data_IF_745721850283
#
_entry.id   IF_745721850283
#
_cell.length_a   1.000
_cell.length_b   1.000
_cell.length_c   1.000
_cell.angle_alpha   90.00
_cell.angle_beta   90.00
_cell.angle_gamma   90.00
#
_symmetry.space_group_name_H-M   'P 1'
#
loop_
_entity.id
_entity.type
_entity.pdbx_description
1 polymer ?
#
# COMPACT_ATOMS: atom_id res chain seq x y z
N UNK A 1 -64.74 56.58 -21.43
CA UNK A 1 -65.23 54.77 -20.68
C UNK A 1 -63.92 54.26 -21.43
N UNK A 2 -62.69 54.01 -20.73
CA UNK A 2 -61.67 53.50 -21.15
C UNK A 2 -62.00 51.90 -20.27
N UNK A 3 -62.11 50.94 -20.72
CA UNK A 3 -61.80 49.14 -20.42
C UNK A 3 -60.51 49.03 -20.00
N UNK A 4 -60.69 48.73 -18.43
CA UNK A 4 -58.74 48.23 -17.96
C UNK A 4 -59.11 46.58 -18.20
N UNK A 5 -58.58 46.02 -18.97
CA UNK A 5 -58.38 44.59 -19.07
C UNK A 5 -56.90 44.14 -18.28
N UNK A 6 -57.04 43.51 -16.79
CA UNK A 6 -55.97 43.02 -16.07
C UNK A 6 -55.64 41.59 -16.48
N UNK A 7 -54.72 41.24 -17.16
CA UNK A 7 -54.16 40.19 -17.29
C UNK A 7 -53.67 39.59 -15.81
N UNK A 8 -54.31 38.14 -15.35
CA UNK A 8 -54.09 37.48 -14.82
C UNK A 8 -52.63 36.56 -14.64
N UNK A 9 -51.60 36.90 -14.02
CA UNK A 9 -50.36 36.22 -14.46
C UNK A 9 -49.94 35.04 -13.05
N UNK A 10 -50.33 34.08 -13.38
CA UNK A 10 -50.04 32.94 -12.04
C UNK A 10 -48.61 32.80 -12.05
N UNK A 11 -48.06 33.05 -11.33
CA UNK A 11 -46.73 33.30 -10.62
C UNK A 11 -47.17 31.19 -10.36
N UNK A 12 -46.61 30.37 -10.74
CA UNK A 12 -46.12 29.36 -9.79
C UNK A 12 -44.87 29.44 -9.41
N UNK A 13 -44.99 29.55 -8.16
CA UNK A 13 -43.47 29.84 -7.25
C UNK A 13 -43.49 28.23 -7.11
N UNK A 14 -42.38 27.88 -7.85
CA UNK A 14 -41.54 26.56 -7.78
C UNK A 14 -40.77 26.69 -6.16
N UNK A 15 -41.66 26.13 -4.46
CA UNK A 15 -40.95 25.94 -3.55
C UNK A 15 -39.83 25.14 -3.75
N UNK A 16 -38.52 25.62 -3.91
CA UNK A 16 -37.27 24.23 -3.73
C UNK A 16 -37.50 23.94 -2.27
N UNK A 17 -38.00 22.90 -2.04
CA UNK A 17 -37.88 22.30 -0.58
C UNK A 17 -36.78 22.01 -0.32
N UNK A 18 -36.45 22.74 0.95
CA UNK A 18 -35.33 22.53 1.35
C UNK A 18 -35.72 21.54 2.38
N UNK A 19 -35.13 20.68 2.01
CA UNK A 19 -35.50 19.07 2.83
C UNK A 19 -34.92 19.20 4.19
N UNK A 20 -35.15 18.98 5.31
CA UNK A 20 -34.80 18.74 6.72
C UNK A 20 -33.52 18.04 6.33
N UNK A 21 -32.65 18.49 7.18
CA UNK A 21 -31.06 16.74 7.46
C UNK A 21 -31.15 15.81 7.54
N UNK A 22 -32.58 16.08 8.76
CA UNK A 22 -33.26 14.78 9.33
C UNK A 22 -33.90 13.65 8.32
N UNK A 23 -34.85 14.49 7.63
CA UNK A 23 -35.66 13.37 6.03
C UNK A 23 -34.05 13.15 5.30
N UNK A 24 -33.25 14.16 5.07
CA UNK A 24 -32.52 13.78 3.71
C UNK A 24 -31.67 12.24 4.78
N UNK A 25 -31.06 12.07 5.44
CA UNK A 25 -30.75 11.17 6.27
C UNK A 25 -31.55 9.82 6.28
N UNK A 26 -32.67 9.72 6.93
CA UNK A 26 -34.05 8.77 7.32
C UNK A 26 -33.68 8.44 5.82
N UNK A 27 -33.78 9.21 4.99
CA UNK A 27 -34.22 8.66 3.12
C UNK A 27 -33.36 7.76 2.87
N UNK A 28 -31.80 8.25 2.69
CA UNK A 28 -30.83 7.98 1.88
C UNK A 28 -29.68 7.10 2.89
N UNK A 29 -29.71 7.70 3.72
CA UNK A 29 -28.29 7.25 4.65
C UNK A 29 -28.07 6.60 5.94
N UNK A 30 -30.05 6.03 6.36
CA UNK A 30 -29.84 5.54 7.58
C UNK A 30 -29.77 3.54 7.00
N UNK A 31 -29.57 3.42 6.16
CA UNK A 31 -29.25 1.99 5.87
C UNK A 31 -27.67 1.98 5.34
N UNK A 32 -27.04 2.98 4.98
CA UNK A 32 -25.92 3.23 4.63
C UNK A 32 -24.45 2.73 5.94
N UNK A 33 -23.71 2.51 5.41
CA UNK A 33 -22.51 2.06 7.05
C UNK A 33 -22.25 3.34 7.36
N UNK A 34 -20.91 3.02 7.93
CA UNK A 34 -20.40 4.30 8.66
C UNK A 34 -19.36 4.83 8.02
N UNK A 35 -19.42 5.84 7.73
CA UNK A 35 -19.30 7.40 6.76
C UNK A 35 -19.29 8.09 6.83
N UNK A 36 -18.92 9.39 5.64
CA UNK A 36 -19.06 10.89 5.64
C UNK A 36 -19.87 10.91 4.15
N UNK A 37 -21.10 11.56 4.04
CA UNK A 37 -21.69 11.38 2.85
C UNK A 37 -22.16 13.19 2.78
N UNK A 38 -21.94 13.47 1.55
CA UNK A 38 -22.22 14.93 0.94
C UNK A 38 -23.64 14.91 0.37
N UNK A 39 -24.53 16.20 0.69
CA UNK A 39 -25.72 16.10 0.07
C UNK A 39 -26.41 17.51 0.23
N UNK A 40 -26.78 18.08 -0.23
CA UNK A 40 -27.58 19.52 -0.64
C UNK A 40 -26.96 20.15 0.33
N UNK A 41 -25.85 20.16 0.38
CA UNK A 41 -24.70 21.35 1.45
C UNK A 41 -24.21 20.93 2.54
N UNK A 42 -24.75 20.02 2.73
CA UNK A 42 -24.22 18.95 4.00
C UNK A 42 -23.34 17.94 4.21
N UNK A 43 -22.63 17.68 5.06
CA UNK A 43 -21.98 16.61 5.32
C UNK A 43 -22.22 15.99 6.62
N UNK A 44 -22.95 14.20 6.41
CA UNK A 44 -23.36 13.16 7.46
C UNK A 44 -22.23 12.95 7.75
N UNK A 45 -21.70 12.94 9.17
CA UNK A 45 -21.06 11.98 9.91
C UNK A 45 -21.48 10.69 10.39
N UNK A 46 -21.62 9.54 9.63
CA UNK A 46 -22.72 8.17 10.40
C UNK A 46 -21.89 7.56 11.16
N UNK A 47 -21.73 7.23 12.04
CA UNK A 47 -20.88 6.08 12.98
C UNK A 47 -22.38 4.94 13.18
N UNK A 48 -22.03 3.98 13.31
CA UNK A 48 -22.24 2.92 13.42
C UNK A 48 -21.67 1.91 14.42
N UNK A 49 -22.00 1.75 15.13
CA UNK A 49 -21.03 1.31 16.55
C UNK A 49 -21.73 -0.09 17.34
N UNK A 50 -21.05 -0.95 17.13
CA UNK A 50 -21.29 -1.98 17.77
C UNK A 50 -21.08 -2.38 19.64
N UNK A 51 -22.25 -2.75 19.54
CA UNK A 51 -21.80 -3.02 21.55
C UNK A 51 -20.41 -3.90 21.87
N UNK A 52 -19.87 -3.58 22.71
CA UNK A 52 -18.26 -4.15 22.93
C UNK A 52 -19.21 -5.25 23.75
N UNK A 53 -19.02 -6.97 23.49
CA UNK A 53 -20.14 -8.04 23.39
C UNK A 53 -21.05 -7.80 23.86
N UNK A 54 -21.69 -9.34 24.45
CA UNK A 54 -22.82 -9.81 24.10
C UNK A 54 -23.88 -9.01 24.51
N UNK A 55 -24.05 -7.82 24.58
CA UNK A 55 -25.62 -7.12 24.92
C UNK A 55 -26.90 -7.27 24.01
N UNK A 56 -27.61 -7.09 24.55
CA UNK A 56 -28.96 -6.67 23.27
C UNK A 56 -29.43 -5.55 23.02
N UNK A 57 -28.81 -4.01 23.77
CA UNK A 57 -29.06 -2.74 23.73
C UNK A 57 -27.39 -2.19 23.82
N UNK A 58 -27.44 -1.27 22.71
CA UNK A 58 -25.90 -0.36 23.52
C UNK A 58 -26.44 0.87 24.00
N UNK A 59 -25.82 1.75 24.68
CA UNK A 59 -25.76 2.46 25.96
C UNK A 59 -24.49 3.60 25.49
N UNK A 60 -24.66 4.19 27.12
CA UNK A 60 -23.66 5.20 27.26
C UNK A 60 -22.52 4.67 26.45
N UNK A 61 -21.62 3.81 26.96
CA UNK A 61 -20.73 3.36 26.53
C UNK A 61 -19.90 3.29 25.22
N UNK A 62 -21.27 2.51 24.25
CA UNK A 62 -21.02 2.83 22.78
C UNK A 62 -21.57 4.29 22.01
N UNK A 63 -22.30 4.48 23.37
CA UNK A 63 -22.48 6.34 22.35
C UNK A 63 -20.87 7.39 22.98
N UNK A 64 -19.97 7.07 23.67
CA UNK A 64 -19.08 7.89 23.93
C UNK A 64 -18.02 7.15 23.25
N UNK A 65 -18.21 5.89 22.27
CA UNK A 65 -17.14 5.62 21.72
C UNK A 65 -17.76 5.94 19.98
N UNK A 66 -19.16 5.94 19.99
CA UNK A 66 -19.60 6.66 18.88
C UNK A 66 -19.01 8.19 18.11
N UNK A 67 -19.35 9.38 19.67
CA UNK A 67 -18.96 10.43 19.37
C UNK A 67 -17.41 10.43 19.20
N UNK A 68 -16.08 9.61 19.98
CA UNK A 68 -15.12 9.77 19.67
C UNK A 68 -14.84 9.67 17.96
N UNK A 69 -15.23 8.33 16.89
CA UNK A 69 -15.09 8.03 16.11
C UNK A 69 -15.61 9.21 15.17
N UNK A 70 -16.57 9.57 15.16
CA UNK A 70 -17.50 10.70 14.98
C UNK A 70 -16.37 12.40 14.68
N UNK A 71 -15.80 13.10 16.13
CA UNK A 71 -14.66 13.52 16.16
C UNK A 71 -13.34 13.23 15.49
N UNK A 72 -13.16 11.82 15.01
CA UNK A 72 -12.14 11.30 14.09
C UNK A 72 -11.87 11.89 12.79
N UNK A 73 -13.74 11.33 12.42
CA UNK A 73 -14.21 11.50 11.14
C UNK A 73 -14.29 13.06 10.77
N UNK A 74 -14.45 13.85 11.49
CA UNK A 74 -14.53 15.64 11.61
C UNK A 74 -12.97 16.01 11.44
N UNK A 75 -12.08 15.56 11.89
CA UNK A 75 -11.34 15.94 12.00
C UNK A 75 -10.29 15.32 10.44
N UNK A 76 -10.53 14.64 10.14
CA UNK A 76 -10.11 13.97 8.60
C UNK A 76 -10.48 14.70 7.74
N UNK A 77 -11.96 14.97 7.73
CA UNK A 77 -12.43 15.51 6.66
C UNK A 77 -12.12 17.01 6.65
N UNK A 78 -11.96 17.73 7.58
CA UNK A 78 -11.60 19.08 7.79
C UNK A 78 -9.91 19.22 7.23
N UNK A 79 -8.93 18.27 7.53
CA UNK A 79 -8.05 18.12 7.17
C UNK A 79 -7.90 18.27 5.83
N UNK A 80 -8.93 16.72 4.91
CA UNK A 80 -8.87 16.28 3.50
C UNK A 80 -9.63 17.77 2.57
N UNK A 81 -10.22 18.79 3.04
CA UNK A 81 -11.01 19.61 2.53
C UNK A 81 -10.30 20.81 2.18
N UNK A 82 -9.82 21.44 3.44
CA UNK A 82 -8.77 22.54 3.88
C UNK A 82 -7.49 22.47 3.66
N UNK A 83 -7.13 21.44 3.53
CA UNK A 83 -5.34 21.00 2.40
C UNK A 83 -5.43 21.10 0.80
N UNK A 84 -4.87 22.06 0.36
CA UNK A 84 -4.25 21.46 -0.94
C UNK A 84 -3.18 21.61 -1.01
N UNK A 85 -2.75 20.95 -2.20
CA UNK A 85 -1.23 21.02 -2.73
C UNK A 85 -1.62 22.14 -4.08
N UNK A 86 -0.34 22.37 -4.78
CA UNK A 86 -0.18 23.14 -5.95
C UNK A 86 -0.27 21.74 -7.17
N UNK A 87 -1.46 21.56 -7.97
CA UNK A 87 -1.41 20.57 -8.72
C UNK A 87 -0.34 20.03 -9.40
N UNK A 88 0.83 21.05 -9.65
CA UNK A 88 1.54 21.09 -10.94
C UNK A 88 2.72 20.67 -9.73
N UNK A 89 2.76 20.91 -9.01
CA UNK A 89 4.31 20.82 -7.28
C UNK A 89 4.22 19.18 -6.90
N UNK A 90 2.77 18.40 -6.83
CA UNK A 90 3.04 16.99 -6.78
C UNK A 90 1.73 16.04 -7.02
N UNK A 91 2.40 15.14 -7.75
CA UNK A 91 1.14 14.28 -8.33
C UNK A 91 1.00 12.76 -7.36
N UNK A 92 0.27 12.91 -6.12
CA UNK A 92 -0.35 12.06 -5.38
C UNK A 92 -1.52 12.00 -5.55
N UNK A 93 -1.84 10.22 -5.29
CA UNK A 93 -3.44 9.92 -5.90
C UNK A 93 -3.50 8.75 -4.70
N UNK A 94 -4.53 8.74 -4.57
CA UNK A 94 -5.41 7.55 -3.64
C UNK A 94 -5.34 7.34 -1.95
N UNK A 95 -4.57 6.10 -1.58
CA UNK A 95 -4.68 6.34 -0.31
C UNK A 95 -3.61 7.47 0.56
N UNK A 96 -2.18 7.15 -0.29
CA UNK A 96 -0.93 8.15 0.40
C UNK A 96 -1.99 9.49 0.37
N UNK A 97 -2.14 9.73 -0.72
CA UNK A 97 -2.75 11.50 -0.87
C UNK A 97 -3.52 11.95 -0.10
N UNK A 98 -4.44 11.16 0.67
CA UNK A 98 -5.36 11.05 2.02
C UNK A 98 -4.53 11.37 3.49
N UNK A 99 -3.76 10.65 3.66
CA UNK A 99 -2.91 10.66 4.53
C UNK A 99 -1.80 11.54 4.74
N UNK A 100 -1.66 11.72 3.58
CA UNK A 100 -0.35 13.33 3.89
C UNK A 100 -1.56 14.57 3.83
N UNK A 101 -2.46 14.41 3.64
CA UNK A 101 -3.51 15.80 3.74
C UNK A 101 -3.89 15.65 5.26
N UNK A 102 -4.26 14.17 5.91
CA UNK A 102 -4.74 14.38 7.11
C UNK A 102 -3.31 14.97 7.97
N UNK A 103 -2.15 14.32 7.68
CA UNK A 103 -1.09 14.57 8.55
C UNK A 103 -0.23 15.99 8.46
N UNK A 104 -1.04 16.59 7.13
CA UNK A 104 -0.77 17.80 7.19
C UNK A 104 -1.41 18.95 8.14
N UNK A 105 -3.34 18.44 7.64
CA UNK A 105 -4.17 19.42 8.31
C UNK A 105 -4.34 19.10 10.26
N UNK A 106 -3.30 17.76 10.59
CA UNK A 106 -3.62 17.93 11.95
C UNK A 106 -1.82 18.95 12.29
N UNK A 107 -0.98 18.88 11.84
CA UNK A 107 0.14 20.24 11.77
C UNK A 107 0.32 21.52 11.80
N UNK A 108 -1.13 21.71 10.96
CA UNK A 108 -1.57 23.28 11.01
C UNK A 108 -1.90 23.10 11.89
N UNK A 109 -3.13 22.53 12.78
CA UNK A 109 -4.02 22.63 13.84
C UNK A 109 -5.07 23.06 12.80
N UNK A 110 -5.66 22.54 11.93
CA UNK A 110 -6.72 22.55 11.00
C UNK A 110 -8.19 22.60 11.58
N UNK A 111 -7.95 22.57 13.36
CA UNK A 111 -9.36 22.95 14.18
C UNK A 111 -10.10 24.09 13.60
N UNK A 112 -10.53 24.53 12.30
CA UNK A 112 -11.65 24.96 12.51
C UNK A 112 -12.48 24.38 13.41
N UNK A 113 -13.69 25.66 14.26
CA UNK A 113 -14.62 25.33 15.22
C UNK A 113 -15.56 24.75 13.74
N UNK A 114 -15.36 23.67 13.09
CA UNK A 114 -16.61 23.31 12.28
C UNK A 114 -17.86 23.49 13.54
N UNK A 115 -18.89 24.13 13.13
CA UNK A 115 -20.55 23.96 13.52
C UNK A 115 -20.84 22.69 13.19
N UNK A 116 -21.36 21.87 13.97
CA UNK A 116 -21.77 20.86 13.77
C UNK A 116 -23.03 20.21 14.43
N UNK A 117 -24.28 19.52 14.11
CA UNK A 117 -25.71 19.17 14.81
C UNK A 117 -25.76 17.68 15.22
N UNK A 118 -26.16 17.04 16.05
CA UNK A 118 -26.33 15.70 16.36
C UNK A 118 -27.79 16.13 15.79
N UNK A 119 -27.81 15.08 14.67
CA UNK A 119 -29.66 14.64 14.28
C UNK A 119 -29.68 13.16 14.86
N UNK A 120 -28.90 12.38 15.16
CA UNK A 120 -29.58 11.09 15.82
C UNK A 120 -28.61 10.86 17.08
N UNK A 121 -28.64 10.01 18.27
CA UNK A 121 -27.93 8.94 19.20
C UNK A 121 -28.64 8.14 19.30
N UNK A 122 -28.50 6.95 18.88
CA UNK A 122 -29.74 6.04 19.42
C UNK A 122 -29.48 4.54 19.04
N UNK A 123 -30.17 3.53 19.61
CA UNK A 123 -29.99 2.34 19.59
C UNK A 123 -30.99 1.66 18.27
N UNK A 124 -30.58 1.28 17.33
CA UNK A 124 -31.33 0.97 16.19
C UNK A 124 -32.12 -0.97 16.68
N UNK A 125 -32.18 -1.28 17.91
CA UNK A 125 -32.78 -2.48 18.26
C UNK A 125 -32.20 -3.31 17.94
N UNK A 126 -30.63 -3.24 17.83
CA UNK A 126 -29.92 -4.22 17.42
C UNK A 126 -28.43 -4.34 18.08
N UNK A 127 -28.03 -3.79 19.28
CA UNK A 127 -27.42 -3.35 19.78
C UNK A 127 -26.22 -3.09 18.61
N UNK A 128 -26.85 -2.03 17.89
CA UNK A 128 -25.72 -0.76 16.69
C UNK A 128 -26.35 0.25 17.84
N UNK A 129 -25.62 1.48 18.04
CA UNK A 129 -25.57 2.52 18.38
C UNK A 129 -25.39 3.49 16.87
N UNK A 130 -26.81 3.84 16.75
CA UNK A 130 -26.69 4.97 15.54
C UNK A 130 -26.38 6.34 15.83
N UNK A 131 -24.96 7.10 15.79
CA UNK A 131 -25.17 8.07 16.09
C UNK A 131 -24.36 9.02 14.73
N UNK A 132 -25.11 9.94 14.70
CA UNK A 132 -25.32 10.86 13.38
C UNK A 132 -25.24 11.97 13.26
N UNK A 133 -23.84 13.15 13.02
CA UNK A 133 -23.69 14.61 13.02
C UNK A 133 -23.77 14.89 11.43
N UNK A 134 -24.19 16.16 11.70
CA UNK A 134 -24.49 16.72 10.26
C UNK A 134 -23.53 18.52 10.69
N UNK A 135 -22.83 18.99 9.46
CA UNK A 135 -22.35 19.95 8.96
C UNK A 135 -22.48 20.96 7.79
N UNK A 136 -22.37 22.20 7.78
CA UNK A 136 -22.08 22.64 6.26
C UNK A 136 -21.35 22.83 5.75
N UNK A 137 -21.35 21.57 4.82
CA UNK A 137 -20.03 21.73 3.70
C UNK A 137 -19.17 22.80 3.75
N UNK A 138 -19.70 23.89 3.37
CA UNK A 138 -19.13 25.22 2.88
C UNK A 138 -18.03 25.63 4.10
N UNK A 139 -18.01 24.88 5.53
CA UNK A 139 -17.38 25.57 6.20
C UNK A 139 -15.51 24.75 6.28
N UNK A 140 -16.31 23.58 5.57
CA UNK A 140 -14.95 22.98 5.36
C UNK A 140 -13.78 23.35 4.02
N UNK A 141 -14.59 24.89 3.39
CA UNK A 141 -13.84 24.89 2.53
C UNK A 141 -13.00 26.27 2.71
N UNK A 142 -13.51 27.11 3.44
CA UNK A 142 -13.25 28.93 3.92
C UNK A 142 -11.60 27.96 4.35
N UNK A 143 -10.83 29.03 3.96
CA UNK A 143 -9.30 29.29 4.40
C UNK A 143 -8.75 27.64 4.04
N UNK A 144 -8.41 27.49 2.45
CA UNK A 144 -8.20 26.28 1.90
C UNK A 144 -6.26 26.74 2.32
N UNK A 145 -5.44 26.01 3.34
CA UNK A 145 -3.94 25.66 3.42
C UNK A 145 -3.90 25.24 1.88
N UNK A 146 -2.98 26.45 1.36
CA UNK A 146 -1.87 25.93 0.38
C UNK A 146 -0.65 25.35 1.16
N UNK A 147 -0.17 24.13 0.60
CA UNK A 147 0.94 23.83 1.10
C UNK A 147 1.96 23.64 0.15
N UNK A 148 3.50 24.27 0.35
CA UNK A 148 4.36 23.72 -0.38
C UNK A 148 4.71 22.88 -0.79
N UNK A 149 5.37 22.32 -2.24
CA UNK A 149 5.49 20.84 -2.49
C UNK A 149 6.67 20.36 -1.55
N UNK A 150 7.37 21.21 -0.76
CA UNK A 150 8.52 20.17 -0.27
C UNK A 150 8.01 19.78 1.20
N UNK A 151 6.97 20.58 2.06
CA UNK A 151 6.28 20.12 2.84
C UNK A 151 5.69 18.94 2.56
N UNK A 152 4.91 18.71 1.64
CA UNK A 152 4.18 17.74 0.98
C UNK A 152 4.96 16.33 0.62
N UNK A 153 6.13 17.14 0.36
CA UNK A 153 7.21 15.41 0.19
C UNK A 153 8.22 15.29 1.07
N UNK A 154 8.05 16.23 2.01
CA UNK A 154 8.62 15.31 3.95
C UNK A 154 7.40 14.44 4.73
N UNK A 155 6.32 14.82 4.08
CA UNK A 155 5.20 14.45 4.84
C UNK A 155 5.47 12.76 4.34
N UNK A 156 5.18 13.16 3.11
CA UNK A 156 4.82 11.86 2.16
C UNK A 156 6.06 10.41 3.12
N UNK A 157 6.94 11.42 2.38
CA UNK A 157 8.58 10.06 2.94
C UNK A 157 8.75 10.21 4.58
N UNK A 158 7.70 10.83 4.96
CA UNK A 158 7.71 10.26 6.55
C UNK A 158 6.62 8.99 6.55
N UNK A 159 5.50 8.88 6.09
CA UNK A 159 4.76 8.20 5.93
C UNK A 159 4.87 7.02 5.32
N UNK A 160 5.97 7.50 4.08
CA UNK A 160 6.00 5.37 3.63
C UNK A 160 7.32 4.85 4.52
N UNK A 161 8.33 5.78 5.46
CA UNK A 161 9.37 5.14 6.05
C UNK A 161 8.64 4.49 7.57
N UNK A 162 7.35 5.12 8.20
CA UNK A 162 7.25 4.90 9.11
C UNK A 162 5.66 3.51 9.19
N UNK A 163 5.48 3.73 7.14
CA UNK A 163 4.90 2.64 7.00
C UNK A 163 5.73 1.34 7.09
N UNK A 164 7.04 1.36 6.53
CA UNK A 164 8.23 0.19 6.97
C UNK A 164 9.05 -0.18 7.93
N UNK A 165 8.37 0.66 9.26
CA UNK A 165 8.94 0.52 10.12
C UNK A 165 7.84 -0.05 10.87
N UNK A 166 6.53 0.28 10.77
CA UNK A 166 5.41 -0.59 11.20
C UNK A 166 5.43 -1.76 10.49
N UNK A 167 6.20 -2.11 9.67
CA UNK A 167 6.16 -3.45 8.88
C UNK A 167 5.11 -3.70 8.19
N UNK A 168 3.66 -2.91 7.79
CA UNK A 168 2.41 -3.11 7.06
C UNK A 168 2.35 -3.09 5.78
N UNK A 169 2.29 -4.13 5.54
CA UNK A 169 2.69 -4.76 3.65
C UNK A 169 1.27 -4.16 3.34
N UNK A 170 0.23 -4.50 3.22
CA UNK A 170 -1.10 -3.57 2.96
C UNK A 170 -0.73 -2.10 2.96
N UNK A 171 -0.45 -1.50 3.66
CA UNK A 171 -0.34 -0.15 3.52
C UNK A 171 0.60 0.21 2.69
N UNK A 172 1.41 -0.63 2.72
CA UNK A 172 2.55 -0.68 1.59
C UNK A 172 2.27 -0.69 0.41
N UNK A 173 1.25 -1.61 -0.03
CA UNK A 173 1.00 -1.53 -1.22
C UNK A 173 0.13 -0.91 -2.18
N UNK A 174 -0.97 -0.07 -0.79
CA UNK A 174 -1.56 1.02 -1.05
C UNK A 174 -0.57 2.30 -1.58
N UNK A 175 0.00 2.69 -0.87
CA UNK A 175 1.22 3.55 -1.35
C UNK A 175 1.90 3.08 -2.43
N UNK A 176 2.62 2.23 -2.44
CA UNK A 176 2.87 2.11 -4.08
C UNK A 176 2.12 2.49 -5.62
N UNK A 177 1.06 2.15 -4.79
CA UNK A 177 -0.51 1.84 -5.82
C UNK A 177 -0.58 3.29 -6.12
N UNK A 178 -0.17 4.66 -5.41
CA UNK A 178 -0.83 5.45 -5.13
C UNK A 178 0.18 6.46 -6.01
N UNK A 179 1.57 5.89 -5.97
CA UNK A 179 2.50 6.46 -6.32
C UNK A 179 2.87 6.07 -7.90
N UNK A 180 1.87 5.03 -8.82
CA UNK A 180 1.83 4.28 -9.97
C UNK A 180 3.33 3.47 -10.11
N UNK A 181 3.70 3.12 -8.69
CA UNK A 181 4.80 2.16 -8.77
C UNK A 181 4.36 0.46 -8.86
N UNK A 182 3.77 0.42 -10.10
CA UNK A 182 2.94 -0.68 -10.21
C UNK A 182 3.65 -2.36 -9.85
N UNK A 183 5.03 -2.22 -10.02
CA UNK A 183 5.87 -3.79 -9.49
C UNK A 183 5.87 -3.50 -8.21
N UNK A 184 6.75 -2.37 -7.45
CA UNK A 184 6.40 -2.43 -6.23
C UNK A 184 5.23 -2.98 -5.24
N UNK A 185 4.08 -1.77 -5.91
CA UNK A 185 3.00 -2.69 -5.40
C UNK A 185 2.96 -4.30 -5.57
N UNK A 186 2.93 -4.56 -6.70
CA UNK A 186 2.83 -6.05 -6.93
C UNK A 186 3.13 -7.16 -5.78
N UNK A 187 4.84 -6.64 -5.42
CA UNK A 187 5.47 -7.29 -4.63
C UNK A 187 4.88 -7.78 -3.53
N UNK A 188 4.30 -5.99 -2.90
CA UNK A 188 3.82 -5.85 -1.62
C UNK A 188 2.39 -6.95 -1.69
N UNK A 189 1.87 -6.36 -2.02
CA UNK A 189 0.77 -7.35 -2.58
C UNK A 189 0.32 -8.59 -2.66
N UNK A 190 1.81 -9.54 -2.97
CA UNK A 190 1.44 -11.06 -3.37
C UNK A 190 2.08 -11.65 -1.94
N UNK A 191 3.11 -10.24 -1.12
CA UNK A 191 3.46 -10.83 0.12
C UNK A 191 2.59 -10.70 1.18
N UNK A 192 1.29 -9.93 1.20
CA UNK A 192 -0.04 -10.20 1.95
C UNK A 192 -0.80 -10.69 1.55
N UNK A 193 -0.77 -12.11 0.55
CA UNK A 193 -1.60 -13.02 0.09
C UNK A 193 -1.11 -14.59 1.01
N UNK A 194 -1.84 -15.06 1.84
CA UNK A 194 -2.18 -16.19 2.41
C UNK A 194 -2.42 -17.26 1.48
N UNK A 195 -1.97 -18.59 1.47
CA UNK A 195 -0.59 -19.16 1.45
C UNK A 195 0.39 -19.11 1.00
N UNK A 196 1.95 -18.99 1.45
CA UNK A 196 3.11 -18.30 0.21
C UNK A 196 3.07 -20.17 -0.39
N UNK A 197 4.00 -19.73 -1.32
CA UNK A 197 4.46 -20.90 -1.87
C UNK A 197 5.73 -21.86 -1.56
N UNK A 198 5.65 -23.06 -0.78
CA UNK A 198 6.20 -23.78 -0.08
C UNK A 198 7.88 -24.16 -1.15
N UNK A 199 9.03 -24.56 -1.03
CA UNK A 199 10.02 -24.92 -1.38
C UNK A 199 10.67 -25.62 -0.80
N UNK A 200 10.81 -26.86 -0.41
CA UNK A 200 11.64 -27.99 -0.22
C UNK A 200 12.92 -28.61 0.05
N UNK A 201 13.91 -28.56 0.25
CA UNK A 201 15.22 -29.15 -0.14
C UNK A 201 15.15 -30.63 0.06
N UNK A 202 14.87 -31.17 -1.34
CA UNK A 202 15.14 -32.49 -1.51
C UNK A 202 15.80 -33.21 -1.95
N UNK A 203 17.17 -32.98 -0.75
CA UNK A 203 18.29 -34.48 -1.16
C UNK A 203 18.01 -35.01 -0.11
N UNK A 204 17.23 -36.13 -0.52
CA UNK A 204 16.40 -37.13 -0.11
C UNK A 204 16.41 -37.79 0.99
N UNK A 205 15.53 -37.63 2.39
CA UNK A 205 15.44 -38.48 3.16
C UNK A 205 13.74 -38.34 3.64
N UNK A 206 12.69 -37.40 3.48
CA UNK A 206 11.06 -37.51 3.71
C UNK A 206 10.41 -36.83 2.88
N UNK A 207 9.99 -37.76 1.47
CA UNK A 207 8.86 -37.23 0.55
C UNK A 207 7.59 -37.02 1.55
N UNK A 208 7.10 -37.13 2.50
CA UNK A 208 6.18 -37.23 3.51
C UNK A 208 5.83 -36.08 3.82
N UNK A 209 6.47 -35.12 3.99
CA UNK A 209 6.29 -33.82 4.64
C UNK A 209 5.81 -32.53 2.99
N UNK A 210 6.51 -32.74 2.61
CA UNK A 210 5.92 -32.04 0.85
C UNK A 210 4.88 -32.43 0.55
N UNK A 211 4.52 -34.22 0.55
CA UNK A 211 3.06 -34.04 0.38
C UNK A 211 1.98 -34.30 1.24
N UNK A 212 2.00 -33.88 2.24
CA UNK A 212 1.28 -33.59 3.70
C UNK A 212 1.23 -32.11 3.12
N UNK A 213 2.04 -31.01 2.69
CA UNK A 213 1.47 -29.57 3.13
C UNK A 213 0.97 -29.43 1.44
N UNK A 214 1.43 -30.71 0.06
CA UNK A 214 0.37 -30.31 -0.78
C UNK A 214 -0.94 -30.92 -0.73
N UNK A 215 -0.91 -31.94 -0.46
CA UNK A 215 -2.21 -32.44 0.07
C UNK A 215 -3.26 -31.10 1.31
N UNK A 216 -2.48 -30.61 1.60
CA UNK A 216 -3.91 -29.30 2.39
C UNK A 216 -3.29 -28.21 1.89
N UNK A 217 -2.69 -27.94 0.78
CA UNK A 217 -2.63 -26.38 0.36
C UNK A 217 -2.29 -26.31 -1.28
N UNK A 218 -3.23 -27.50 -1.89
CA UNK A 218 -2.90 -28.06 -3.37
C UNK A 218 -3.35 -26.85 -4.52
N UNK A 219 -3.29 -25.50 -4.18
CA UNK A 219 -2.89 -24.43 -5.14
C UNK A 219 -1.79 -24.45 -5.33
N UNK A 220 -0.78 -24.31 -4.59
CA UNK A 220 0.84 -23.64 -4.30
C UNK A 220 2.06 -24.71 -4.68
N UNK A 221 1.49 -26.50 -5.02
CA UNK A 221 2.40 -26.66 -5.36
C UNK A 221 1.80 -27.56 -6.96
N UNK A 222 1.99 -26.37 -7.65
CA UNK A 222 2.00 -26.81 -9.56
C UNK A 222 2.94 -28.11 -9.45
N UNK A 223 2.61 -28.48 -10.46
CA UNK A 223 3.50 -29.93 -10.68
C UNK A 223 4.78 -29.07 -11.21
N UNK A 224 5.76 -29.85 -10.77
CA UNK A 224 7.21 -30.17 -11.12
C UNK A 224 7.64 -29.53 -12.43
N UNK A 225 8.04 -27.95 -12.83
CA UNK A 225 8.35 -27.20 -13.97
C UNK A 225 9.57 -27.80 -14.74
N UNK A 226 9.24 -27.96 -15.63
CA UNK A 226 10.58 -28.41 -16.44
C UNK A 226 11.90 -28.01 -16.02
N UNK A 227 12.87 -28.01 -14.66
CA UNK A 227 13.92 -27.25 -14.55
C UNK A 227 14.60 -26.93 -15.64
N UNK A 228 14.59 -25.86 -15.86
CA UNK A 228 15.21 -25.07 -17.26
C UNK A 228 16.89 -24.50 -16.97
N UNK A 229 16.74 -24.51 -15.31
CA UNK A 229 18.19 -23.90 -14.86
C UNK A 229 19.16 -25.08 -14.30
N UNK A 230 20.16 -25.14 -14.96
CA UNK A 230 21.37 -26.35 -14.49
C UNK A 230 21.31 -26.35 -12.87
N UNK A 231 21.02 -27.27 -12.11
CA UNK A 231 21.27 -27.73 -10.47
C UNK A 231 20.00 -26.43 -9.54
N UNK A 232 19.10 -26.27 -10.56
CA UNK A 232 17.69 -25.99 -9.49
C UNK A 232 16.38 -27.06 -9.19
N UNK A 233 17.36 -28.06 -8.44
CA UNK A 233 16.64 -29.21 -8.44
C UNK A 233 15.00 -29.08 -7.38
N UNK A 234 15.12 -27.79 -6.78
CA UNK A 234 14.16 -27.31 -6.17
C UNK A 234 13.25 -26.48 -6.99
N UNK A 235 13.22 -26.08 -7.93
CA UNK A 235 12.69 -25.37 -9.51
C UNK A 235 12.47 -24.29 -8.42
N UNK A 236 13.16 -23.63 -7.72
CA UNK A 236 13.45 -22.20 -7.50
C UNK A 236 13.50 -20.97 -7.95
N UNK A 237 14.54 -21.26 -8.95
CA UNK A 237 15.06 -20.06 -9.68
C UNK A 237 13.64 -20.38 -11.00
N UNK A 238 13.33 -21.36 -11.91
CA UNK A 238 12.20 -21.45 -12.70
C UNK A 238 10.66 -21.15 -12.24
N UNK A 239 10.22 -21.16 -10.81
CA UNK A 239 9.35 -20.75 -9.83
C UNK A 239 9.12 -19.43 -9.91
N UNK A 240 10.48 -18.65 -9.65
CA UNK A 240 10.01 -17.46 -9.26
C UNK A 240 10.46 -16.73 -10.72
N UNK A 241 11.05 -17.38 -11.76
CA UNK A 241 10.79 -16.77 -12.54
C UNK A 241 9.79 -16.61 -13.52
N UNK A 242 9.29 -17.97 -14.10
CA UNK A 242 7.57 -18.10 -14.40
C UNK A 242 6.78 -16.85 -14.11
N UNK A 243 6.85 -16.69 -12.58
CA UNK A 243 6.15 -15.98 -12.31
C UNK A 243 6.87 -14.03 -11.97
N UNK A 244 7.78 -14.12 -13.00
CA UNK A 244 8.31 -13.04 -12.98
C UNK A 244 8.66 -12.23 -11.57
N UNK A 245 9.17 -13.40 -10.69
CA UNK A 245 9.78 -12.75 -9.19
C UNK A 245 8.77 -12.28 -8.77
N UNK A 246 7.85 -12.14 -8.90
CA UNK A 246 6.64 -11.70 -8.02
C UNK A 246 5.67 -13.11 -7.68
N UNK A 247 6.29 -13.59 -6.57
CA UNK A 247 5.96 -15.01 -5.94
C UNK A 247 6.69 -14.32 -4.37
N UNK A 248 5.54 -14.95 -3.30
CA UNK A 248 6.31 -15.35 -1.85
C UNK A 248 6.54 -16.72 -1.82
N UNK A 249 7.97 -16.97 -1.94
CA UNK A 249 8.39 -18.27 -1.72
C UNK A 249 9.09 -18.60 0.08
N UNK A 250 9.13 -19.45 0.63
CA UNK A 250 9.54 -19.62 1.85
C UNK A 250 9.70 -20.70 1.75
N UNK A 251 10.66 -21.54 1.96
CA UNK A 251 11.48 -22.59 2.51
C UNK A 251 11.40 -23.60 3.50
N UNK A 252 10.21 -24.86 3.85
CA UNK A 252 10.03 -25.43 4.43
C UNK A 252 10.82 -26.35 5.40
N UNK A 253 12.22 -26.26 5.06
CA UNK A 253 13.13 -27.10 5.43
C UNK A 253 14.42 -26.06 5.68
N UNK A 254 14.70 -24.99 5.75
CA UNK A 254 16.10 -24.20 4.88
C UNK A 254 17.30 -24.87 5.74
N UNK A 255 18.08 -25.53 4.69
CA UNK A 255 19.86 -25.62 5.27
C UNK A 255 20.81 -24.43 5.26
N UNK A 256 20.50 -23.79 5.78
CA UNK A 256 20.97 -22.31 6.79
C UNK A 256 22.82 -21.98 6.02
N UNK A 257 23.29 -23.76 6.89
CA UNK A 257 24.51 -23.53 6.62
C UNK A 257 25.21 -23.97 5.21
N UNK A 258 24.55 -24.46 4.31
CA UNK A 258 25.25 -25.53 3.26
C UNK A 258 24.30 -23.60 2.42
N UNK A 259 23.17 -23.42 2.34
CA UNK A 259 22.87 -22.05 1.85
C UNK A 259 23.93 -20.71 1.45
N UNK A 260 24.41 -20.77 3.08
CA UNK A 260 25.85 -19.45 3.65
C UNK A 260 27.14 -20.16 2.88
N UNK A 261 27.29 -21.46 3.39
CA UNK A 261 28.64 -21.55 2.43
C UNK A 261 28.72 -21.41 1.16
N UNK A 262 27.32 -22.09 0.33
CA UNK A 262 27.56 -21.53 -1.10
C UNK A 262 27.45 -20.66 -1.42
N UNK A 263 26.71 -19.52 -1.06
CA UNK A 263 26.41 -17.85 -0.71
C UNK A 263 28.28 -17.23 -0.27
N UNK A 264 28.77 -17.76 0.32
CA UNK A 264 30.10 -17.50 0.32
C UNK A 264 30.97 -17.78 -0.19
N UNK A 265 31.03 -18.65 -1.61
CA UNK A 265 31.99 -19.68 -2.56
C UNK A 265 31.57 -18.56 -3.36
N UNK A 266 30.63 -17.78 -3.70
CA UNK A 266 29.73 -17.25 -5.22
C UNK A 266 30.12 -15.63 -4.59
N UNK A 267 30.34 -15.15 -3.31
CA UNK A 267 30.56 -14.13 -3.11
C UNK A 267 32.39 -13.85 -3.29
N UNK A 268 32.78 -14.82 -3.21
CA UNK A 268 34.33 -14.76 -3.24
C UNK A 268 34.74 -14.90 -4.76
N UNK A 269 34.06 -15.30 -5.36
CA UNK A 269 34.29 -15.06 -7.31
C UNK A 269 33.77 -13.91 -7.65
N UNK A 270 32.53 -13.40 -7.04
CA UNK A 270 31.98 -12.44 -7.71
C UNK A 270 32.92 -11.05 -6.85
N UNK A 271 33.61 -10.98 -5.68
CA UNK A 271 34.04 -9.45 -5.37
C UNK A 271 35.59 -9.94 -6.27
N UNK A 272 36.03 -11.11 -7.14
CA UNK A 272 37.31 -11.00 -7.57
C UNK A 272 37.29 -10.99 -8.85
N UNK A 273 35.97 -10.72 -9.37
CA UNK A 273 35.00 -10.80 -10.65
C UNK A 273 35.38 -11.50 -11.57
N UNK A 274 35.45 -12.88 -11.17
CA UNK A 274 35.80 -13.71 -12.46
C UNK A 274 34.64 -14.77 -12.36
N UNK A 275 34.39 -15.27 -13.33
CA UNK A 275 33.43 -17.28 -13.47
C UNK A 275 32.16 -16.56 -13.79
N UNK A 276 31.34 -15.91 -14.37
CA UNK A 276 30.21 -15.89 -13.67
C UNK A 276 28.99 -17.12 -13.93
N UNK A 277 29.60 -17.75 -14.61
CA UNK A 277 28.49 -19.09 -14.54
C UNK A 277 28.72 -19.98 -13.08
N UNK A 278 29.98 -19.69 -12.80
CA UNK A 278 30.23 -20.64 -11.12
C UNK A 278 29.62 -19.89 -10.45
N UNK A 279 29.91 -18.23 -10.19
CA UNK A 279 28.63 -17.39 -9.53
C UNK A 279 27.18 -17.54 -9.48
N UNK A 280 26.73 -17.96 -10.74
CA UNK A 280 25.01 -18.38 -10.93
C UNK A 280 24.94 -19.54 -10.04
N UNK A 281 26.00 -20.77 -10.77
CA UNK A 281 25.50 -21.97 -10.05
C UNK A 281 25.77 -21.92 -8.69
N UNK A 282 26.65 -21.50 -8.30
CA UNK A 282 26.70 -21.25 -6.21
C UNK A 282 25.59 -20.38 -5.69
N UNK A 283 24.81 -19.68 -6.49
CA UNK A 283 24.17 -18.73 -5.71
C UNK A 283 22.51 -19.68 -6.00
N UNK A 284 22.47 -20.56 -7.43
CA UNK A 284 21.36 -21.32 -7.89
C UNK A 284 21.28 -22.45 -6.52
N UNK A 285 22.53 -22.72 -6.51
CA UNK A 285 22.74 -24.06 -5.26
C UNK A 285 21.94 -23.82 -3.51
N UNK A 286 22.76 -21.97 -3.27
CA UNK A 286 22.51 -21.34 -2.37
C UNK A 286 20.66 -21.38 -2.21
N UNK A 287 20.08 -20.82 -3.33
CA UNK A 287 18.52 -20.84 -3.28
C UNK A 287 18.11 -22.08 -2.97
N UNK A 288 18.42 -23.16 -3.62
CA UNK A 288 18.15 -24.47 -3.22
C UNK A 288 18.15 -24.97 -2.13
N UNK A 289 18.94 -24.51 -1.72
CA UNK A 289 19.03 -24.43 -0.29
C UNK A 289 18.26 -23.76 0.87
N UNK A 290 18.07 -22.45 0.40
CA UNK A 290 17.16 -21.74 1.69
C UNK A 290 16.76 -20.97 0.30
N UNK A 291 15.60 -20.81 -0.27
CA UNK A 291 14.98 -19.55 -0.75
C UNK A 291 14.37 -18.27 -0.30
N UNK A 292 14.55 -17.80 0.99
CA UNK A 292 14.37 -16.94 1.70
C UNK A 292 15.96 -16.45 2.34
N UNK A 293 17.01 -16.49 1.11
CA UNK A 293 18.62 -15.79 1.38
C UNK A 293 18.74 -14.85 0.65
N UNK A 294 18.36 -13.68 1.26
CA UNK A 294 17.60 -12.41 0.73
C UNK A 294 19.35 -11.81 -0.15
N UNK A 295 20.88 -12.27 0.32
CA UNK A 295 21.71 -11.58 -0.22
C UNK A 295 22.29 -12.70 -1.42
N UNK A 296 21.88 -13.84 -1.25
CA UNK A 296 21.78 -14.56 -3.04
C UNK A 296 21.17 -13.90 -4.13
N UNK A 297 19.33 -13.68 -3.53
CA UNK A 297 18.94 -13.11 -4.92
C UNK A 297 19.72 -11.77 -5.19
N UNK A 298 20.18 -11.10 -4.22
CA UNK A 298 20.65 -9.34 -4.13
C UNK A 298 21.96 -9.58 -5.18
N UNK A 299 22.63 -10.65 -5.02
CA UNK A 299 23.80 -10.96 -5.94
C UNK A 299 23.63 -11.59 -7.20
N UNK A 300 22.36 -12.27 -7.32
CA UNK A 300 22.20 -12.76 -8.69
C UNK A 300 21.44 -11.60 -9.63
N UNK A 301 21.04 -10.78 -9.28
CA UNK A 301 20.17 -9.17 -9.49
C UNK A 301 21.48 -8.69 -9.95
N UNK A 302 22.61 -8.82 -9.03
CA UNK A 302 23.91 -7.66 -9.60
C UNK A 302 24.53 -8.52 -10.57
N UNK A 303 25.00 -10.05 -10.97
CA UNK A 303 25.02 -10.33 -11.27
C UNK A 303 24.30 -10.42 -12.83
N UNK A 304 23.34 -10.59 -13.14
CA UNK A 304 22.10 -11.04 -14.17
C UNK A 304 22.37 -9.03 -15.14
N UNK A 305 22.25 -7.92 -14.02
CA UNK A 305 22.69 -6.93 -14.70
C UNK A 305 24.44 -7.08 -15.07
N UNK A 306 25.42 -7.36 -14.70
CA UNK A 306 26.37 -7.63 -14.99
C UNK A 306 26.91 -7.98 -16.36
N UNK A 307 25.64 -9.28 -16.42
CA UNK A 307 25.89 -10.11 -17.65
C UNK A 307 24.71 -9.33 -18.91
N UNK A 308 24.29 -8.68 -18.72
CA UNK A 308 23.62 -8.09 -19.67
C UNK A 308 21.80 -9.19 -20.13
N UNK A 309 21.58 -9.99 -18.99
CA UNK A 309 20.10 -10.70 -18.99
C UNK A 309 19.15 -9.69 -17.91
N UNK A 310 19.10 -8.05 -18.85
CA UNK A 310 18.48 -7.10 -17.61
C UNK A 310 16.82 -7.80 -16.98
N UNK A 311 15.98 -9.29 -17.88
CA UNK A 311 14.37 -9.48 -17.36
C UNK A 311 15.28 -10.26 -16.14
N UNK A 312 16.15 -11.32 -15.82
CA UNK A 312 16.61 -11.89 -15.28
C UNK A 312 16.69 -10.72 -13.92
N UNK A 313 17.77 -10.07 -14.09
CA UNK A 313 17.79 -8.85 -13.12
C UNK A 313 16.92 -8.03 -12.37
N UNK A 314 15.90 -8.15 -12.84
CA UNK A 314 14.82 -8.03 -12.93
C UNK A 314 13.95 -8.31 -11.59
N UNK A 315 13.42 -9.89 -11.96
CA UNK A 315 12.51 -10.72 -11.09
C UNK A 315 13.81 -11.37 -10.60
N UNK A 316 14.87 -11.16 -10.40
CA UNK A 316 15.77 -11.72 -8.91
C UNK A 316 15.53 -10.06 -7.98
N UNK A 317 15.72 -9.53 -8.83
CA UNK A 317 15.82 -7.83 -7.63
C UNK A 317 14.00 -7.75 -7.08
N UNK A 318 12.88 -8.22 -7.70
CA UNK A 318 11.90 -8.61 -7.51
C UNK A 318 11.81 -9.63 -6.14
N UNK A 319 12.42 -10.98 -6.20
CA UNK A 319 12.67 -11.69 -5.10
C UNK A 319 13.08 -10.47 -3.92
N UNK A 320 14.27 -10.36 -4.65
CA UNK A 320 15.34 -9.47 -3.25
C UNK A 320 14.30 -8.73 -2.44
N UNK A 321 13.40 -7.55 -2.94
CA UNK A 321 12.18 -7.03 -2.07
C UNK A 321 11.22 -8.10 -2.00
N UNK A 322 11.01 -8.88 -2.22
CA UNK A 322 9.88 -9.93 -1.33
C UNK A 322 10.72 -10.49 -0.10
N UNK A 323 12.04 -10.59 0.05
CA UNK A 323 12.83 -11.29 1.03
C UNK A 323 13.31 -10.01 1.95
N UNK A 324 13.12 -8.32 1.49
CA UNK A 324 13.24 -8.11 2.56
C UNK A 324 12.17 -6.59 1.94
N UNK A 325 11.17 -6.36 2.41
CA UNK A 325 10.22 -5.76 2.21
C UNK A 325 10.23 -4.30 3.20
N UNK A 326 10.99 -4.25 3.92
CA UNK A 326 11.33 -3.35 4.47
C UNK A 326 12.17 -2.15 4.55
N UNK A 327 13.28 -3.01 3.48
CA UNK A 327 14.01 -1.96 3.06
C UNK A 327 14.48 -1.08 2.46
N UNK A 328 14.55 0.10 2.31
CA UNK A 328 14.75 0.96 1.13
C UNK A 328 15.62 0.81 0.15
N UNK A 329 16.37 0.15 0.60
CA UNK A 329 17.98 -0.35 0.03
C UNK A 329 17.57 -1.34 -1.15
N UNK A 330 16.41 -1.92 -1.00
CA UNK A 330 16.18 -2.92 -1.80
C UNK A 330 15.08 -2.54 -3.35
N UNK A 331 14.56 -1.43 -2.68
CA UNK A 331 14.05 -0.67 -3.99
C UNK A 331 14.96 0.05 -4.91
N UNK A 332 16.35 0.04 -4.36
CA UNK A 332 17.46 0.59 -5.04
C UNK A 332 17.77 -0.36 -6.30
N UNK A 333 17.58 -1.70 -6.03
CA UNK A 333 17.73 -2.91 -6.92
C UNK A 333 17.03 -3.06 -8.15
N UNK A 334 15.86 -2.25 -8.29
CA UNK A 334 15.15 -2.20 -8.83
C UNK A 334 15.47 -1.60 -9.99
N UNK A 335 15.93 -0.46 -9.98
CA UNK A 335 15.91 1.04 -10.59
C UNK A 335 16.68 0.58 -12.20
N UNK A 336 17.71 -0.08 -12.10
CA UNK A 336 19.01 -0.49 -13.43
C UNK A 336 17.97 -1.36 -14.31
N UNK A 337 17.42 -2.58 -13.73
CA UNK A 337 16.57 -3.24 -14.60
C UNK A 337 15.00 -2.73 -15.42
N UNK A 338 14.66 -1.98 -14.39
CA UNK A 338 13.36 -1.59 -14.52
C UNK A 338 13.62 -0.61 -15.82
N UNK A 339 14.69 0.24 -16.10
CA UNK A 339 15.10 1.35 -16.90
C UNK A 339 15.04 0.59 -18.15
N UNK A 340 15.29 -0.74 -18.51
CA UNK A 340 15.40 -1.78 -19.79
C UNK A 340 13.69 -2.03 -20.04
N UNK A 341 12.87 -2.55 -18.87
CA UNK A 341 11.44 -2.78 -19.08
C UNK A 341 10.11 -2.13 -19.10
N UNK A 342 10.31 -0.98 -18.70
CA UNK A 342 9.66 0.20 -17.95
C UNK A 342 10.36 1.61 -17.14
N UNK A 343 10.84 2.57 -18.42
CA UNK A 343 11.63 3.44 -18.19
C UNK A 343 10.65 4.39 -17.26
N UNK A 344 9.00 4.50 -17.62
CA UNK A 344 8.69 5.36 -16.96
C UNK A 344 8.37 4.69 -15.16
N UNK A 345 8.45 3.62 -14.66
CA UNK A 345 8.29 3.10 -13.57
C UNK A 345 9.55 3.14 -13.08
N UNK A 346 10.38 3.06 -13.79
CA UNK A 346 11.97 3.47 -13.18
C UNK A 346 12.12 4.83 -13.11
N UNK A 347 11.52 5.84 -14.09
CA UNK A 347 11.86 7.06 -13.06
C UNK A 347 11.27 7.73 -12.34
N UNK A 348 9.99 7.12 -11.99
CA UNK A 348 9.07 7.63 -10.52
C UNK A 348 9.45 7.13 -9.85
N UNK A 349 10.38 5.77 -9.08
CA UNK A 349 11.17 5.07 -8.30
C UNK A 349 11.99 6.05 -8.15
N UNK A 350 12.85 6.25 -9.27
CA UNK A 350 14.07 7.17 -8.99
C UNK A 350 13.97 8.64 -8.14
N UNK A 351 12.65 8.95 -8.92
CA UNK A 351 12.08 10.47 -8.34
C UNK A 351 11.78 10.20 -6.34
N UNK A 352 11.01 9.47 -6.26
CA UNK A 352 10.90 8.15 -4.69
C UNK A 352 12.22 8.29 -3.84
N UNK A 353 12.94 7.63 -4.47
CA UNK A 353 14.48 7.34 -3.56
C UNK A 353 15.67 8.70 -3.69
N UNK A 354 15.16 9.06 -4.52
CA UNK A 354 16.17 10.91 -4.61
C UNK A 354 15.42 11.60 -3.61
N UNK A 355 14.36 11.85 -3.64
CA UNK A 355 13.50 12.55 -2.37
C UNK A 355 13.70 11.89 -1.02
N UNK A 356 13.67 10.30 -0.86
CA UNK A 356 13.76 9.61 0.19
C UNK A 356 14.89 9.88 1.14
N UNK A 357 16.00 9.93 0.38
CA UNK A 357 17.64 9.71 0.50
C UNK A 357 18.12 11.05 0.94
N UNK A 358 16.99 12.31 1.11
CA UNK A 358 17.09 12.68 2.18
C UNK A 358 17.36 13.38 3.42
N UNK A 359 16.28 11.71 3.78
CA UNK A 359 15.58 11.53 4.83
C UNK A 359 15.94 10.05 5.52
N UNK A 360 16.39 9.29 4.59
CA UNK A 360 16.63 7.46 5.14
C UNK A 360 18.61 8.03 4.60
N UNK A 361 18.95 6.52 5.59
CA UNK A 361 20.44 6.43 5.62
C UNK A 361 20.28 4.93 4.27
N UNK A 362 21.08 5.48 3.05
CA UNK A 362 21.19 4.46 1.96
C UNK A 362 23.09 4.02 2.20
N UNK A 363 23.13 2.85 1.32
CA UNK A 363 24.84 2.36 1.53
C UNK A 363 25.10 3.45 0.36
N UNK A 364 26.42 3.46 0.70
CA UNK A 364 27.47 4.52 -0.79
C UNK A 364 26.64 4.39 -1.82
N UNK A 365 26.69 2.64 -2.51
CA UNK A 365 26.76 2.08 -3.53
C UNK A 365 24.87 2.72 -3.51
N UNK A 366 23.96 2.51 -2.98
CA UNK A 366 22.70 2.75 -3.14
C UNK A 366 22.77 4.24 -3.76
N UNK A 367 23.45 5.33 -3.21
CA UNK A 367 23.49 6.47 -3.43
C UNK A 367 24.29 7.02 -4.66
N UNK A 368 25.20 6.00 -4.82
CA UNK A 368 25.88 6.21 -6.65
C UNK A 368 24.72 5.87 -7.23
N UNK A 369 24.37 4.47 -7.03
CA UNK A 369 22.94 4.35 -8.20
C UNK A 369 21.96 4.94 -8.46
N UNK A 370 21.15 5.42 -7.10
CA UNK A 370 20.27 7.02 -7.76
C UNK A 370 21.35 8.25 -8.07
N UNK A 371 22.28 8.42 -7.60
CA UNK A 371 22.74 9.65 -8.83
C UNK A 371 23.07 9.50 -9.94
N UNK A 372 23.45 8.43 -10.35
CA UNK A 372 24.26 8.19 -11.52
C UNK A 372 22.78 7.95 -13.00
N UNK A 373 21.65 7.60 -12.21
CA UNK A 373 20.74 7.16 -12.82
C UNK A 373 20.37 8.71 -13.71
N UNK A 374 20.65 8.54 -14.74
CA UNK A 374 20.42 9.56 -15.96
C UNK A 374 19.75 8.59 -17.28
#
# INVERSE_FOLDING_TARGET
>A
MKKVLLPLLALVSTHALAFDARDVYEQKYAEQPSGVYQDSGHLFFVVKQACEGDKKYSGTKESKLAEKAFYQQLLAEASLRRVSFDPNSISLSGQLKKDVLVSIGQQYDAKALISHQLLFDRDNGSCLREYVQVADATQFEQEKIQVPADTAEKVRNKLLLDAMEQQDLPLLASYMRSLDLTNLESVYAERTKAPYYAVDFQLGDDPSAYSQFCEQDSKYCPKQTQNTYQFDFNSVLDTAFSEKGIINLNSIHPRIKMSSALYANAKSNFDSGKNPAQIELDLTLSLNANANNPLAWQMLSSLYRATNKPQLALYSAQQYLSQQPFSTESWVYLLAPLRNEDQQQAQRLHDVLSSLAKHAQFSPWAQNQIKVYQ
#
